data_IF_002067753554
#
_entry.id   IF_002067753554
#
_cell.length_a   1.000
_cell.length_b   1.000
_cell.length_c   1.000
_cell.angle_alpha   90.00
_cell.angle_beta   90.00
_cell.angle_gamma   90.00
#
_symmetry.space_group_name_H-M   'P 1'
#
loop_
_entity.id
_entity.type
_entity.pdbx_description
1 polymer ?
#
# COMPACT_ATOMS: atom_id res chain seq x y z
N UNK A 1 -3.86 20.91 14.45
CA UNK A 1 -5.33 20.01 14.39
C UNK A 1 -5.48 19.40 15.92
N UNK A 2 -6.19 19.30 15.48
CA UNK A 2 -7.34 18.82 16.72
C UNK A 2 -7.85 17.43 16.41
N UNK A 3 -7.61 16.13 17.42
CA UNK A 3 -8.32 15.00 16.64
C UNK A 3 -9.91 15.08 17.75
N UNK A 4 -10.69 14.09 16.82
CA UNK A 4 -11.95 13.58 17.64
C UNK A 4 -12.24 12.19 17.30
N UNK A 5 -12.34 11.60 18.02
CA UNK A 5 -12.92 10.07 18.19
C UNK A 5 -14.35 9.94 18.43
N UNK A 6 -15.29 9.42 17.59
CA UNK A 6 -16.76 9.13 17.83
C UNK A 6 -16.47 7.55 18.08
N UNK A 7 -17.90 6.97 18.99
CA UNK A 7 -18.06 6.12 19.36
C UNK A 7 -19.19 4.94 18.49
N UNK A 8 -19.27 5.47 17.55
CA UNK A 8 -19.51 5.09 16.20
C UNK A 8 -19.44 3.36 16.00
N UNK A 9 -20.12 3.03 15.25
CA UNK A 9 -19.67 1.21 14.61
C UNK A 9 -18.37 1.53 13.95
N UNK A 10 -18.33 2.47 13.18
CA UNK A 10 -16.72 2.86 12.38
C UNK A 10 -15.58 3.09 13.19
N UNK A 11 -15.77 3.22 14.61
CA UNK A 11 -14.98 3.59 15.20
C UNK A 11 -14.14 5.34 14.68
N UNK A 12 -14.52 6.13 14.06
CA UNK A 12 -14.32 7.28 12.91
C UNK A 12 -13.81 7.93 13.81
N UNK A 13 -12.50 8.67 13.31
CA UNK A 13 -11.51 9.62 13.68
C UNK A 13 -11.49 11.03 12.86
N UNK A 14 -11.93 12.23 13.25
CA UNK A 14 -11.69 13.16 12.37
C UNK A 14 -10.24 14.02 12.64
N UNK A 15 -9.64 14.64 12.28
CA UNK A 15 -8.84 15.47 11.86
C UNK A 15 -9.24 16.65 11.59
N UNK A 16 -9.63 17.90 12.46
CA UNK A 16 -10.20 19.26 12.34
C UNK A 16 -9.20 20.39 12.39
N UNK A 17 -9.22 21.37 11.81
CA UNK A 17 -8.23 22.69 12.38
C UNK A 17 -8.85 23.78 13.11
N UNK A 18 -8.69 23.23 14.77
CA UNK A 18 -9.17 24.36 15.36
C UNK A 18 -9.14 25.93 15.22
N UNK A 19 -8.92 26.26 14.01
CA UNK A 19 -9.01 27.81 13.89
C UNK A 19 -9.77 28.48 12.86
N UNK A 20 -10.69 27.59 11.99
CA UNK A 20 -12.20 27.68 11.35
C UNK A 20 -12.61 26.52 11.16
N UNK A 21 -12.58 25.27 11.72
CA UNK A 21 -13.20 24.02 11.80
C UNK A 21 -13.35 23.22 10.67
N UNK A 22 -12.51 23.50 10.05
CA UNK A 22 -12.17 22.49 8.70
C UNK A 22 -11.77 21.22 9.15
N UNK A 23 -12.54 20.14 8.33
CA UNK A 23 -12.02 18.62 8.40
C UNK A 23 -10.85 18.15 7.50
N UNK A 24 -9.55 18.04 7.77
CA UNK A 24 -8.85 17.92 7.59
C UNK A 24 -8.31 16.63 7.43
N UNK A 25 -9.19 15.64 7.58
CA UNK A 25 -9.27 14.00 7.40
C UNK A 25 -9.87 13.30 8.15
N UNK A 26 -10.36 11.61 7.49
CA UNK A 26 -11.42 10.82 8.42
C UNK A 26 -10.51 9.68 8.20
N UNK A 27 -10.43 8.78 9.19
CA UNK A 27 -10.14 7.34 9.36
C UNK A 27 -11.29 6.86 10.14
N UNK A 28 -11.35 5.71 9.36
CA UNK A 28 -12.78 4.76 9.82
C UNK A 28 -12.17 3.45 9.70
N UNK A 29 -12.52 2.64 10.18
CA UNK A 29 -12.75 1.12 10.23
C UNK A 29 -12.10 0.73 9.01
N UNK A 30 -12.94 1.18 7.58
CA UNK A 30 -12.97 0.71 6.31
C UNK A 30 -11.41 1.12 5.69
N UNK A 31 -10.88 2.26 6.31
CA UNK A 31 -9.83 2.98 5.54
C UNK A 31 -8.72 2.70 5.95
N UNK A 32 -8.98 1.68 7.83
CA UNK A 32 -7.51 0.96 8.29
C UNK A 32 -7.77 -0.41 7.55
N UNK A 33 -8.81 -0.73 7.31
CA UNK A 33 -8.80 -2.30 6.55
C UNK A 33 -8.16 -1.87 4.92
N UNK A 34 -8.41 -1.20 4.29
CA UNK A 34 -7.76 -0.29 2.81
C UNK A 34 -6.44 -0.47 3.23
N UNK A 35 -5.78 -0.06 4.59
CA UNK A 35 -4.50 1.19 4.08
C UNK A 35 -3.44 -1.03 4.02
N UNK A 36 -4.35 -1.46 5.21
CA UNK A 36 -3.42 -3.01 5.37
C UNK A 36 -3.75 -4.01 3.97
N UNK A 37 -5.02 -3.75 3.52
CA UNK A 37 -5.16 -4.83 2.41
C UNK A 37 -4.78 -4.50 1.24
N UNK A 38 -4.64 -3.29 0.85
CA UNK A 38 -4.53 -2.15 -0.37
C UNK A 38 -3.20 -1.84 -0.12
N UNK A 39 -3.07 -0.70 0.43
CA UNK A 39 -1.62 -0.08 0.66
C UNK A 39 -0.14 -1.20 1.06
N UNK A 40 -0.42 -1.71 2.15
CA UNK A 40 0.50 -2.76 2.78
C UNK A 40 0.96 -3.98 1.92
N UNK A 41 -0.28 -4.37 1.25
CA UNK A 41 0.08 -5.19 0.09
C UNK A 41 0.60 -4.97 -1.28
N UNK A 42 0.04 -3.68 -1.96
CA UNK A 42 0.55 -3.48 -2.57
C UNK A 42 2.19 -2.24 -3.13
N UNK A 43 1.89 -1.07 -1.96
CA UNK A 43 3.24 -0.58 -1.87
C UNK A 43 4.46 -1.49 -1.38
N UNK A 44 3.82 -2.46 -0.14
CA UNK A 44 4.72 -3.48 0.40
C UNK A 44 5.22 -2.42 1.89
N UNK A 45 4.54 -0.91 1.91
CA UNK A 45 4.71 -0.54 3.33
C UNK A 45 4.92 -0.88 4.61
N UNK A 46 4.84 -2.25 4.56
CA UNK A 46 4.37 -2.65 6.09
C UNK A 46 5.66 -1.91 7.05
N UNK A 47 4.89 -1.93 8.32
CA UNK A 47 5.61 -1.36 9.37
C UNK A 47 7.44 -1.81 9.80
N UNK A 48 7.48 -3.15 10.11
CA UNK A 48 8.21 -3.67 9.79
C UNK A 48 9.81 -3.54 8.74
N UNK A 49 9.41 -3.84 7.99
CA UNK A 49 10.07 -3.34 6.00
C UNK A 49 10.54 -1.96 6.45
N UNK A 50 9.29 -0.98 6.79
CA UNK A 50 9.71 0.63 6.73
C UNK A 50 10.77 1.06 8.00
N UNK A 51 10.80 0.21 8.86
CA UNK A 51 11.74 -0.02 9.86
C UNK A 51 13.21 -0.24 9.64
N UNK A 52 13.34 -0.84 8.43
CA UNK A 52 14.80 -0.92 7.77
C UNK A 52 14.40 -0.91 6.61
N UNK A 53 14.52 0.27 6.22
CA UNK A 53 14.98 0.86 4.83
C UNK A 53 15.33 -0.04 3.84
N UNK A 54 16.79 -0.16 4.16
CA UNK A 54 17.44 -0.89 3.37
C UNK A 54 17.15 -2.56 2.59
N UNK A 55 16.48 -2.97 4.12
CA UNK A 55 15.32 -4.38 3.72
C UNK A 55 14.49 -4.43 2.65
N UNK A 56 13.92 -3.23 2.46
CA UNK A 56 12.36 -2.71 2.05
C UNK A 56 13.01 -2.58 0.25
N UNK A 57 14.18 -2.02 0.55
CA UNK A 57 14.87 -2.01 -1.06
C UNK A 57 15.51 -2.89 -1.38
N UNK A 58 15.45 -3.86 -0.74
CA UNK A 58 16.01 -5.31 -1.20
C UNK A 58 15.05 -6.27 -1.97
N UNK A 59 13.84 -6.37 -0.87
CA UNK A 59 12.61 -7.09 -1.21
C UNK A 59 12.32 -6.74 -2.53
N UNK A 60 12.05 -5.00 -3.01
CA UNK A 60 11.39 -4.41 -4.18
C UNK A 60 12.42 -4.36 -5.30
N UNK A 61 13.60 -4.46 -5.15
CA UNK A 61 14.43 -5.36 -6.42
C UNK A 61 14.28 -6.35 -6.33
N UNK A 62 14.45 -7.36 -5.69
CA UNK A 62 13.69 -8.73 -6.06
C UNK A 62 13.00 -9.17 -6.49
N UNK A 63 11.27 -8.32 -6.00
CA UNK A 63 10.90 -8.51 -6.82
C UNK A 63 10.67 -8.13 -8.08
N UNK A 64 11.04 -7.24 -8.28
CA UNK A 64 11.09 -6.81 -9.71
C UNK A 64 11.92 -7.47 -10.76
N UNK A 65 13.16 -7.75 -10.31
CA UNK A 65 13.87 -8.51 -10.95
C UNK A 65 13.06 -10.06 -11.23
N UNK A 66 12.43 -10.65 -10.42
CA UNK A 66 11.66 -12.19 -10.63
C UNK A 66 10.28 -11.68 -11.84
N UNK A 67 9.62 -9.99 -11.36
CA UNK A 67 8.94 -10.00 -12.48
C UNK A 67 9.62 -9.57 -14.35
N UNK A 68 11.10 -8.86 -14.21
CA UNK A 68 11.22 -9.13 -15.41
C UNK A 68 11.83 -10.57 -15.86
N UNK A 69 12.25 -11.16 -15.19
CA UNK A 69 12.45 -13.03 -15.43
C UNK A 69 11.04 -13.65 -16.08
N UNK A 70 10.21 -13.58 -15.46
CA UNK A 70 8.50 -14.13 -16.08
C UNK A 70 8.14 -13.57 -17.03
N UNK A 71 8.34 -12.19 -17.53
CA UNK A 71 7.83 -11.31 -18.52
C UNK A 71 8.35 -11.82 -19.59
N UNK A 72 9.83 -11.80 -19.60
CA UNK A 72 11.11 -12.40 -20.44
C UNK A 72 10.57 -13.84 -21.06
N UNK A 73 10.43 -14.71 -19.64
CA UNK A 73 10.25 -16.02 -19.86
C UNK A 73 8.45 -16.15 -20.91
N UNK A 74 7.73 -15.73 -20.95
CA UNK A 74 6.11 -15.52 -21.47
C UNK A 74 6.81 -14.92 -22.56
N UNK A 75 7.56 -13.65 -23.20
CA UNK A 75 7.74 -13.46 -24.25
C UNK A 75 8.48 -14.68 -24.98
N UNK A 76 9.33 -15.28 -24.78
CA UNK A 76 10.14 -15.97 -25.33
C UNK A 76 9.53 -17.51 -25.95
N UNK A 77 8.32 -17.76 -24.73
CA UNK A 77 7.50 -18.69 -24.52
C UNK A 77 6.54 -18.66 -26.14
N UNK A 78 6.13 -17.58 -25.98
CA UNK A 78 4.92 -16.96 -26.83
C UNK A 78 5.86 -17.10 -28.14
N UNK A 79 6.73 -16.06 -28.20
CA UNK A 79 7.60 -16.28 -29.51
C UNK A 79 7.43 -17.24 -30.23
N UNK A 80 7.78 -18.21 -29.28
CA UNK A 80 8.20 -19.77 -30.13
C UNK A 80 7.49 -20.18 -30.43
N UNK A 81 6.19 -20.00 -29.48
CA UNK A 81 4.42 -20.40 -30.21
C UNK A 81 4.29 -19.96 -31.71
N UNK A 82 4.43 -19.02 -31.69
CA UNK A 82 3.62 -18.61 -32.65
C UNK A 82 4.88 -18.36 -34.03
N UNK A 83 5.93 -18.62 -33.99
CA UNK A 83 7.00 -19.28 -35.30
C UNK A 83 6.77 -20.41 -35.14
N UNK A 84 6.06 -21.53 -34.66
CA UNK A 84 5.92 -23.20 -35.31
C UNK A 84 4.79 -23.36 -35.77
#
# INVERSE_FOLDING_TARGET
MLRVGFEDAAQSWFYIDPRNGDILGRVDNSRRTYRWLFNAMHSLDFPLLLRHRPAWDTVMVLLSLIGIVVSTSGIVIGWRRLRS
#
